data_IF_693476373015
#
_entry.id   IF_693476373015
#
_cell.length_a   1.000
_cell.length_b   1.000
_cell.length_c   1.000
_cell.angle_alpha   90.00
_cell.angle_beta   90.00
_cell.angle_gamma   90.00
#
_symmetry.space_group_name_H-M   'P 1'
#
loop_
_entity.id
_entity.type
_entity.pdbx_description
1 polymer ?
#
# COMPACT_ATOMS: atom_id res chain seq x y z
N UNK A 1 14.45 -14.43 -3.16
CA UNK A 1 13.97 -13.35 -4.02
C UNK A 1 12.96 -13.66 -3.20
N UNK A 2 12.27 -11.78 -3.02
CA UNK A 2 10.74 -11.40 -3.10
C UNK A 2 9.95 -12.29 -3.13
N UNK A 3 10.01 -12.87 -4.33
CA UNK A 3 8.72 -13.84 -5.37
C UNK A 3 8.22 -14.91 -4.55
N UNK A 4 9.31 -15.50 -3.97
CA UNK A 4 8.35 -16.46 -2.79
C UNK A 4 8.12 -16.13 -1.78
N UNK A 5 7.92 -14.69 -0.82
CA UNK A 5 7.48 -14.18 0.24
C UNK A 5 5.86 -14.54 0.67
N UNK A 6 5.08 -13.95 -1.02
CA UNK A 6 3.95 -14.28 -0.73
C UNK A 6 3.05 -14.79 -1.35
N UNK A 7 3.70 -16.07 -2.33
CA UNK A 7 3.08 -16.77 -2.77
C UNK A 7 2.26 -17.98 -1.77
N UNK A 8 3.57 -18.13 -0.81
CA UNK A 8 2.85 -19.38 0.32
C UNK A 8 1.34 -18.92 0.77
N UNK A 9 1.65 -17.26 1.23
CA UNK A 9 0.49 -17.23 2.00
C UNK A 9 -0.92 -16.57 1.28
N UNK A 10 -0.78 -16.54 0.03
CA UNK A 10 -2.11 -15.82 -1.00
C UNK A 10 -3.01 -16.12 -0.51
N UNK A 11 -3.13 -17.71 -0.39
CA UNK A 11 -4.97 -18.40 0.30
C UNK A 11 -5.35 -18.03 1.39
N UNK A 12 -4.09 -17.39 2.31
CA UNK A 12 -4.86 -17.15 3.74
C UNK A 12 -4.82 -15.32 3.88
N UNK A 13 -4.06 -15.04 2.91
CA UNK A 13 -3.86 -13.31 2.88
C UNK A 13 -5.24 -12.73 3.41
N UNK A 14 -6.12 -12.90 2.78
CA UNK A 14 -7.44 -12.14 2.95
C UNK A 14 -8.12 -12.42 4.54
N UNK A 15 -7.86 -13.28 5.10
CA UNK A 15 -8.05 -13.92 6.29
C UNK A 15 -8.52 -12.91 7.21
N UNK A 16 -7.09 -12.05 7.40
CA UNK A 16 -6.60 -10.91 8.42
C UNK A 16 -7.61 -9.74 8.17
N UNK A 17 -8.66 -9.52 6.70
CA UNK A 17 -9.66 -8.27 6.54
C UNK A 17 -10.72 -8.92 6.94
N UNK A 18 -11.21 -10.29 7.16
CA UNK A 18 -12.17 -10.98 7.32
C UNK A 18 -11.80 -10.77 9.54
N UNK A 19 -11.14 -10.66 10.05
CA UNK A 19 -11.62 -9.94 11.17
C UNK A 19 -11.76 -8.80 11.42
N UNK A 20 -12.29 -8.84 12.71
CA UNK A 20 -12.81 -7.31 13.27
C UNK A 20 -12.26 -6.41 13.30
N UNK A 21 -10.60 -6.48 13.87
CA UNK A 21 -9.49 -5.58 14.06
C UNK A 21 -9.02 -5.32 12.57
N UNK A 22 -8.91 -6.53 11.81
CA UNK A 22 -8.33 -6.31 10.21
C UNK A 22 -9.41 -5.13 9.48
N UNK A 23 -10.50 -5.65 9.66
CA UNK A 23 -11.28 -4.31 9.44
C UNK A 23 -11.31 -3.06 8.85
N UNK A 24 -11.36 -2.96 11.02
CA UNK A 24 -11.22 -1.17 10.90
C UNK A 24 -9.44 -0.72 10.96
N UNK A 25 -8.70 -1.38 10.68
CA UNK A 25 -7.10 -1.14 10.40
C UNK A 25 -7.64 -0.65 8.19
N UNK A 26 -7.77 -1.77 7.98
CA UNK A 26 -7.95 -2.09 6.34
C UNK A 26 -9.34 -0.23 6.08
N UNK A 27 -9.91 -0.07 6.69
CA UNK A 27 -11.09 0.88 6.29
C UNK A 27 -10.38 2.24 7.03
N UNK A 28 -9.59 2.50 8.02
CA UNK A 28 -8.84 3.35 8.40
C UNK A 28 -7.83 3.93 7.54
N UNK A 29 -6.46 2.91 7.33
CA UNK A 29 -5.82 3.19 6.65
C UNK A 29 -6.46 3.33 4.65
N UNK A 30 -7.45 2.70 4.12
CA UNK A 30 -7.98 3.14 2.79
C UNK A 30 -9.28 4.39 2.78
N UNK A 31 -9.45 4.83 4.15
CA UNK A 31 -10.14 5.95 3.93
C UNK A 31 -9.25 6.91 3.89
N UNK A 32 -8.22 7.37 4.49
CA UNK A 32 -7.09 7.89 4.13
C UNK A 32 -6.13 8.42 3.20
N UNK A 33 -5.75 6.59 2.57
CA UNK A 33 -5.27 6.69 0.95
C UNK A 33 -6.18 7.15 -0.08
N UNK A 34 -7.37 7.03 -0.22
CA UNK A 34 -8.32 7.34 -0.67
C UNK A 34 -8.44 8.97 -0.92
N UNK A 35 -8.49 9.53 0.34
CA UNK A 35 -8.53 11.07 0.76
C UNK A 35 -7.31 12.17 -0.16
N UNK A 36 -6.24 11.27 -0.02
CA UNK A 36 -4.85 11.57 -0.09
C UNK A 36 -5.18 11.00 -1.98
N UNK A 37 -5.19 10.07 -2.53
CA UNK A 37 -4.88 9.93 -3.63
C UNK A 37 -6.38 10.63 -4.70
N UNK A 38 -5.91 11.60 -5.47
CA UNK A 38 -6.60 12.56 -6.34
C UNK A 38 -6.29 12.52 -7.10
N UNK A 39 -5.79 11.43 -8.33
CA UNK A 39 -5.46 11.34 -10.10
C UNK A 39 -5.90 12.81 -11.01
N UNK A 40 -5.20 13.27 -11.68
CA UNK A 40 -5.56 14.38 -12.30
C UNK A 40 -6.41 13.80 -13.70
N UNK A 41 -6.65 12.55 -13.67
CA UNK A 41 -7.61 11.72 -14.44
C UNK A 41 -7.34 10.23 -14.07
N UNK A 42 -8.08 9.41 -15.59
CA UNK A 42 -8.53 8.00 -15.30
C UNK A 42 -7.73 6.83 -15.11
N UNK A 43 -6.79 7.31 -15.65
CA UNK A 43 -5.44 6.59 -15.82
C UNK A 43 -4.62 6.13 -15.15
N UNK A 44 -4.52 5.00 -14.30
CA UNK A 44 -3.45 4.74 -12.66
C UNK A 44 -2.65 3.92 -12.89
N UNK A 45 -1.73 3.83 -12.21
CA UNK A 45 -0.97 3.00 -11.65
C UNK A 45 -1.36 2.36 -10.28
N UNK A 46 -1.40 0.76 -10.00
CA UNK A 46 -1.41 0.17 -8.73
C UNK A 46 -0.07 -0.88 -8.61
N UNK A 47 0.78 -0.89 -7.43
CA UNK A 47 2.05 -1.20 -7.66
C UNK A 47 1.77 -1.61 -5.77
N UNK A 48 2.38 -2.93 -6.37
CA UNK A 48 1.86 -4.39 -5.17
C UNK A 48 0.62 -4.16 -4.46
N UNK A 49 -0.34 -4.77 -5.57
CA UNK A 49 -2.04 -4.81 -5.79
C UNK A 49 -1.79 -6.05 -4.79
N UNK A 50 -0.95 -6.91 -4.77
CA UNK A 50 -1.84 -8.18 -3.67
C UNK A 50 -2.53 -8.69 -4.18
N UNK A 51 -3.74 -9.82 -3.51
CA UNK A 51 -4.88 -9.83 -3.69
C UNK A 51 -6.56 -9.07 -4.43
N UNK A 52 -5.92 -7.63 -4.57
CA UNK A 52 -6.48 -6.40 -5.40
C UNK A 52 -7.88 -5.92 -4.03
N UNK A 53 -7.44 -6.24 -2.76
CA UNK A 53 -8.24 -4.95 -2.21
C UNK A 53 -8.22 -3.32 -2.55
N UNK A 54 -7.28 -2.93 -3.15
CA UNK A 54 -7.50 -1.46 -3.44
C UNK A 54 -8.00 -1.71 -4.98
N UNK A 55 -7.28 -2.52 -5.75
CA UNK A 55 -7.35 -2.65 -7.07
C UNK A 55 -8.83 -2.85 -7.37
N UNK A 56 -10.08 -3.46 -6.51
CA UNK A 56 -11.43 -3.82 -6.65
C UNK A 56 -11.95 -2.10 -6.60
N UNK A 57 -11.57 -1.19 -5.63
CA UNK A 57 -12.21 0.06 -5.29
C UNK A 57 -12.23 0.98 -6.12
N UNK A 58 -10.54 0.64 -6.95
CA UNK A 58 -10.09 1.72 -7.55
C UNK A 58 -10.99 1.31 -9.53
N UNK A 59 -11.37 -0.25 -9.40
CA UNK A 59 -12.11 -0.10 -10.26
C UNK A 59 -13.54 -0.07 -10.31
N UNK A 60 -14.23 -0.31 -9.65
CA UNK A 60 -15.70 0.66 -8.63
C UNK A 60 -15.90 2.63 -8.91
N UNK A 61 -14.75 2.79 -9.17
CA UNK A 61 -14.68 4.07 -8.88
C UNK A 61 -14.27 4.37 -10.73
N UNK A 62 -14.21 3.33 -10.95
CA UNK A 62 -13.89 3.85 -12.53
C UNK A 62 -12.80 4.31 -13.79
N UNK A 63 -11.77 4.03 -12.43
CA UNK A 63 -10.13 4.11 -13.16
C UNK A 63 -9.82 2.94 -13.86
N UNK A 64 -8.62 3.39 -15.33
CA UNK A 64 -8.10 2.40 -16.00
C UNK A 64 -7.25 2.10 -15.55
N UNK A 65 -6.90 1.24 -14.84
CA UNK A 65 -5.99 0.32 -14.17
C UNK A 65 -5.39 -0.51 -14.55
N UNK A 66 -3.63 0.18 -14.85
CA UNK A 66 -2.56 -1.07 -14.52
C UNK A 66 -1.83 -1.70 -13.08
N UNK A 67 -2.13 -2.42 -12.68
CA UNK A 67 -1.66 -3.13 -11.64
C UNK A 67 -0.60 -4.24 -11.74
N UNK A 68 0.17 -3.80 -10.73
CA UNK A 68 1.66 -4.54 -10.72
C UNK A 68 1.79 -5.04 -9.78
N UNK A 69 1.82 -6.69 -9.30
CA UNK A 69 2.49 -7.26 -8.42
C UNK A 69 3.92 -8.39 -8.66
N UNK A 70 4.72 -8.57 -8.42
CA UNK A 70 5.58 -9.58 -8.16
C UNK A 70 5.33 -11.00 -8.10
N UNK A 71 4.34 -11.01 -6.59
CA UNK A 71 3.86 -12.73 -6.96
C UNK A 71 2.29 -13.04 -7.46
N UNK A 72 2.50 -13.90 -8.26
CA UNK A 72 1.86 -14.94 -9.55
C UNK A 72 0.80 -15.24 -8.87
N UNK A 73 0.81 -15.66 -7.31
CA UNK A 73 -0.30 -16.09 -6.84
C UNK A 73 -1.40 -15.13 -5.98
N UNK A 74 -1.01 -14.08 -5.36
CA UNK A 74 -1.46 -12.82 -5.19
C UNK A 74 -2.26 -12.44 -6.18
N UNK A 75 -1.85 -11.89 -7.45
CA UNK A 75 -2.43 -11.45 -8.97
C UNK A 75 -3.55 -12.55 -9.08
N UNK A 76 -3.08 -13.08 -9.02
CA UNK A 76 -4.21 -14.50 -9.71
C UNK A 76 -5.78 -14.39 -8.88
N UNK A 77 -5.45 -13.95 -7.16
CA UNK A 77 -6.74 -13.85 -6.68
C UNK A 77 -7.48 -12.03 -7.08
N UNK A 78 -6.33 -11.50 -7.38
CA UNK A 78 -6.98 -10.59 -7.82
C UNK A 78 -7.45 -10.43 -8.81
N UNK A 79 -7.26 -10.98 -9.94
CA UNK A 79 -7.53 -11.43 -10.93
C UNK A 79 -9.10 -12.38 -11.05
N UNK A 80 -9.46 -13.24 -10.25
CA UNK A 80 -10.41 -13.71 -9.87
C UNK A 80 -11.62 -12.82 -9.65
N UNK A 81 -11.13 -12.34 -8.20
CA UNK A 81 -12.29 -11.08 -7.94
C UNK A 81 -12.57 -9.68 -8.79
N UNK A 82 -11.79 -9.56 -9.78
CA UNK A 82 -11.82 -8.75 -10.74
C UNK A 82 -12.96 -8.86 -11.79
N UNK A 83 -12.40 -10.12 -11.86
CA UNK A 83 -13.30 -10.82 -13.48
C UNK A 83 -14.66 -11.19 -12.61
N UNK A 84 -15.13 -11.60 -11.50
CA UNK A 84 -16.35 -11.99 -11.15
C UNK A 84 -17.03 -10.37 -10.57
N UNK A 85 -16.69 -9.25 -10.09
CA UNK A 85 -17.29 -7.94 -10.62
C UNK A 85 -17.50 -7.71 -12.05
N UNK A 86 -16.92 -7.82 -12.77
CA UNK A 86 -17.23 -7.58 -14.41
C UNK A 86 -15.82 -6.35 -14.90
N UNK A 87 -15.32 -5.96 -14.32
CA UNK A 87 -14.06 -4.75 -14.38
C UNK A 87 -13.36 -5.80 -15.03
N UNK A 88 -12.39 -4.48 -15.64
CA UNK A 88 -10.72 -4.84 -16.71
C UNK A 88 -10.27 -4.28 -16.22
N UNK A 89 -8.94 -4.85 -15.75
CA UNK A 89 -7.40 -4.18 -15.08
C UNK A 89 -6.51 -5.15 -16.03
N UNK A 90 -5.80 -3.96 -16.72
CA UNK A 90 -3.70 -4.13 -16.89
C UNK A 90 -2.83 -5.11 -16.04
N UNK A 91 -2.71 -6.04 -16.20
CA UNK A 91 -1.82 -6.96 -15.20
C UNK A 91 -0.70 -6.55 -15.97
N UNK A 92 0.14 -6.84 -15.02
CA UNK A 92 1.77 -6.69 -14.91
C UNK A 92 2.41 -7.22 -14.26
N UNK A 93 3.00 -8.81 -14.34
CA UNK A 93 3.25 -9.74 -13.32
C UNK A 93 5.06 -8.99 -13.75
N UNK A 94 5.12 -8.75 -12.11
CA UNK A 94 6.93 -8.70 -12.36
C UNK A 94 7.31 -7.66 -11.24
N UNK A 95 8.51 -7.99 -10.55
CA UNK A 95 9.44 -6.85 -10.04
C UNK A 95 9.67 -5.60 -10.40
N UNK A 96 8.59 -4.49 -10.09
CA UNK A 96 8.60 -3.12 -10.43
C UNK A 96 10.28 -2.64 -10.78
N UNK A 97 10.84 -2.80 -9.63
CA UNK A 97 12.17 -2.55 -9.89
C UNK A 97 12.91 -2.79 -11.45
N UNK A 98 12.28 -3.96 -11.97
CA UNK A 98 12.95 -4.63 -13.18
C UNK A 98 11.85 -4.83 -14.51
N UNK A 99 10.26 -3.80 -13.84
CA UNK A 99 9.19 -3.25 -15.28
C UNK A 99 9.30 -1.71 -15.35
N UNK A 100 10.30 -1.11 -15.04
CA UNK A 100 10.04 1.01 -14.91
C UNK A 100 10.12 1.15 -16.75
N UNK A 101 10.64 0.30 -17.63
CA UNK A 101 11.02 0.16 -18.95
C UNK A 101 9.39 0.28 -19.96
N UNK A 102 8.88 -0.53 -19.18
CA UNK A 102 7.33 -1.18 -19.60
C UNK A 102 6.20 -0.53 -19.02
N UNK A 103 6.69 1.03 -17.89
CA UNK A 103 5.60 1.70 -17.63
C UNK A 103 4.84 2.87 -18.66
N UNK A 104 4.10 3.12 -18.71
CA UNK A 104 4.07 4.30 -19.88
C UNK A 104 3.32 5.52 -18.34
N UNK A 105 2.71 6.70 -19.32
CA UNK A 105 2.35 7.61 -17.83
C UNK A 105 1.31 7.66 -17.62
N UNK A 106 1.33 8.27 -16.43
CA UNK A 106 -0.25 7.75 -15.67
C UNK A 106 -0.46 9.06 -15.26
N UNK A 107 -1.77 9.18 -14.83
CA UNK A 107 -2.18 10.22 -13.64
C UNK A 107 -2.51 10.11 -12.44
N UNK A 108 -2.55 8.75 -12.02
CA UNK A 108 -1.75 8.52 -10.22
C UNK A 108 -1.05 7.28 -10.35
N UNK A 109 -0.40 7.26 -9.35
CA UNK A 109 0.18 6.25 -9.50
C UNK A 109 0.14 5.96 -7.50
N UNK A 110 -0.57 5.10 -7.18
CA UNK A 110 -0.75 4.39 -5.85
C UNK A 110 0.00 2.98 -5.51
N UNK A 111 0.53 3.20 -4.43
CA UNK A 111 1.01 1.86 -3.73
C UNK A 111 0.43 1.64 -1.93
N UNK A 112 0.04 0.82 -1.94
CA UNK A 112 -0.14 0.25 -0.41
C UNK A 112 0.48 -0.62 0.41
N UNK A 113 0.88 -0.52 1.49
CA UNK A 113 1.55 -1.49 2.43
C UNK A 113 2.85 -2.57 1.43
N UNK A 114 3.36 -1.64 0.92
CA UNK A 114 4.60 -2.62 -0.45
C UNK A 114 5.30 -2.01 -0.77
N UNK A 115 6.30 -0.76 -0.30
CA UNK A 115 7.04 -0.47 0.13
C UNK A 115 8.29 -0.54 0.58
N UNK A 116 7.80 -1.06 1.99
CA UNK A 116 8.62 -2.07 3.00
C UNK A 116 9.46 -3.11 2.25
N UNK A 117 9.06 -3.63 1.20
CA UNK A 117 9.56 -5.06 0.72
C UNK A 117 10.45 -4.09 -0.46
N UNK A 118 10.16 -3.00 -1.16
CA UNK A 118 11.06 -2.26 -2.12
C UNK A 118 12.39 -1.96 -2.16
N UNK A 119 13.72 -2.05 -2.41
CA UNK A 119 14.64 -1.69 -2.18
C UNK A 119 14.89 -0.27 -2.37
N UNK A 120 15.52 0.58 -2.00
CA UNK A 120 15.95 2.08 -2.35
C UNK A 120 14.56 2.60 -2.82
N UNK A 121 13.78 2.91 -1.52
CA UNK A 121 12.32 3.57 -1.60
C UNK A 121 12.38 4.97 -2.40
N UNK A 122 13.29 5.80 -1.88
CA UNK A 122 13.51 7.33 -2.65
C UNK A 122 13.79 7.06 -3.86
N UNK A 123 14.82 6.23 -4.78
CA UNK A 123 15.52 5.88 -5.99
C UNK A 123 13.83 5.30 -6.46
N UNK A 124 13.25 4.77 -6.54
CA UNK A 124 12.04 3.81 -7.11
C UNK A 124 10.96 4.71 -7.11
N UNK A 125 10.59 5.78 -6.20
CA UNK A 125 9.32 6.98 -5.79
C UNK A 125 9.95 7.96 -7.02
N UNK A 126 11.80 8.52 -6.89
CA UNK A 126 11.83 9.25 -7.78
C UNK A 126 11.48 9.09 -9.53
N UNK A 127 12.40 7.63 -9.91
CA UNK A 127 11.57 6.95 -10.77
C UNK A 127 10.18 6.96 -11.27
N UNK A 128 9.36 6.43 -10.87
CA UNK A 128 7.65 6.43 -10.66
C UNK A 128 6.98 7.95 -10.87
N UNK A 129 8.20 8.73 -10.23
CA UNK A 129 7.51 10.16 -10.39
C UNK A 129 7.43 10.64 -11.75
N UNK A 130 8.75 10.13 -12.20
CA UNK A 130 8.81 10.96 -13.69
C UNK A 130 7.68 9.93 -15.01
N UNK A 131 7.16 8.76 -14.09
CA UNK A 131 6.16 8.13 -15.25
C UNK A 131 4.65 8.81 -14.89
N UNK A 132 4.69 10.09 -13.96
CA UNK A 132 3.38 10.65 -13.94
C UNK A 132 3.15 11.93 -15.00
N UNK A 133 2.37 12.41 -15.23
CA UNK A 133 1.28 12.81 -16.20
C UNK A 133 1.59 14.46 -15.37
N UNK A 134 1.56 15.67 -15.70
CA UNK A 134 1.41 16.67 -15.21
C UNK A 134 -0.23 17.02 -14.52
N UNK A 135 0.35 17.44 -13.43
CA UNK A 135 -0.82 17.46 -12.18
C UNK A 135 -1.07 16.26 -11.61
N UNK A 136 -0.73 15.10 -12.05
CA UNK A 136 -0.29 13.69 -11.31
C UNK A 136 -0.26 13.46 -10.20
N UNK A 137 -0.45 12.59 -9.39
CA UNK A 137 -0.02 12.62 -8.01
C UNK A 137 0.38 11.23 -7.50
N UNK A 138 1.37 10.75 -6.73
CA UNK A 138 2.29 9.63 -6.31
C UNK A 138 1.95 9.44 -5.07
N UNK A 139 1.41 8.47 -4.56
CA UNK A 139 1.07 8.28 -3.16
C UNK A 139 1.17 6.91 -2.49
N UNK A 140 1.64 6.82 -1.68
CA UNK A 140 2.14 5.65 -1.05
C UNK A 140 1.41 5.58 0.40
N UNK A 141 1.44 4.08 1.06
CA UNK A 141 0.74 4.06 2.36
C UNK A 141 1.81 3.10 3.00
N UNK A 142 2.37 3.30 4.21
CA UNK A 142 3.35 2.58 4.84
C UNK A 142 2.93 2.12 6.20
N UNK A 143 3.45 0.69 7.06
CA UNK A 143 3.34 0.90 8.43
C UNK A 143 4.76 1.57 8.83
N UNK A 144 4.70 2.66 9.95
CA UNK A 144 5.60 3.26 10.96
C UNK A 144 6.80 2.38 11.29
N UNK A 145 7.41 2.46 11.25
CA UNK A 145 8.48 2.15 11.90
C UNK A 145 8.41 1.75 13.98
N UNK A 146 8.18 3.01 14.05
CA UNK A 146 8.22 3.19 15.76
C UNK A 146 7.33 3.79 15.74
N UNK A 147 6.28 2.80 15.94
CA UNK A 147 4.65 2.71 16.28
C UNK A 147 4.45 1.56 16.94
N UNK A 148 3.38 1.12 17.34
CA UNK A 148 2.33 -0.40 18.39
C UNK A 148 2.23 -1.34 17.18
N UNK A 149 1.76 -1.29 15.59
CA UNK A 149 1.91 -1.80 14.54
C UNK A 149 3.29 -2.57 14.33
N UNK A 150 4.15 -1.18 14.07
CA UNK A 150 5.62 -1.38 13.76
C UNK A 150 5.94 -2.19 14.97
N UNK A 151 6.05 -2.42 16.35
CA UNK A 151 7.08 -3.24 17.24
C UNK A 151 6.15 -4.78 17.16
N UNK A 152 4.50 -4.63 16.47
CA UNK A 152 4.12 -5.82 16.47
C UNK A 152 4.98 -6.72 15.49
N UNK A 153 4.85 -6.21 14.19
CA UNK A 153 5.29 -6.92 13.14
C UNK A 153 6.66 -7.24 13.03
N UNK A 154 7.49 -6.59 13.99
CA UNK A 154 8.96 -6.59 14.92
C UNK A 154 8.98 -7.87 15.09
N UNK A 155 8.05 -8.09 16.03
CA UNK A 155 7.85 -9.36 17.42
C UNK A 155 7.74 -10.76 16.41
N UNK A 156 6.59 -10.56 15.30
CA UNK A 156 6.05 -11.49 14.57
C UNK A 156 7.53 -12.14 13.83
N UNK A 157 8.25 -10.72 13.56
CA UNK A 157 9.63 -11.60 12.61
C UNK A 157 10.67 -11.69 13.34
N UNK A 158 10.43 -11.88 14.95
CA UNK A 158 11.36 -12.69 15.53
C UNK A 158 11.28 -14.06 15.89
N UNK A 159 9.84 -13.83 15.44
CA UNK A 159 9.11 -15.01 16.51
C UNK A 159 8.72 -16.33 15.03
N UNK A 160 8.60 -15.94 14.39
CA UNK A 160 8.36 -16.33 12.70
C UNK A 160 9.31 -15.63 11.55
N UNK A 161 10.80 -16.22 11.62
CA UNK A 161 11.51 -15.98 10.81
C UNK A 161 11.39 -16.34 8.95
N UNK A 162 9.73 -17.04 9.03
CA UNK A 162 9.46 -17.46 8.09
C UNK A 162 8.44 -16.47 7.53
N UNK A 163 7.88 -15.31 8.63
CA UNK A 163 6.94 -14.24 7.96
C UNK A 163 8.25 -13.38 6.91
N UNK A 164 6.51 -13.07 6.23
CA UNK A 164 7.15 -11.70 5.13
C UNK A 164 7.55 -10.69 6.01
N UNK A 165 6.94 -9.84 7.05
CA UNK A 165 7.44 -9.12 8.06
C UNK A 165 8.62 -9.75 8.58
N UNK A 166 9.75 -10.61 8.50
CA UNK A 166 11.21 -10.74 8.48
C UNK A 166 11.99 -10.28 7.54
N UNK A 167 11.70 -9.97 6.12
CA UNK A 167 12.17 -9.16 5.28
C UNK A 167 11.31 -7.28 4.66
N UNK A 168 10.41 -7.14 6.00
CA UNK A 168 10.02 -5.93 5.34
C UNK A 168 10.69 -4.89 6.56
N UNK A 169 11.16 -3.83 5.46
CA UNK A 169 11.93 -2.75 6.08
C UNK A 169 10.87 -1.65 6.51
N UNK A 170 10.75 -0.95 7.77
CA UNK A 170 9.64 -0.23 8.46
C UNK A 170 10.52 1.19 8.49
N UNK A 171 9.93 1.88 7.84
CA UNK A 171 10.08 3.19 7.82
C UNK A 171 9.51 4.33 8.84
N UNK A 172 10.64 5.76 9.18
CA UNK A 172 10.24 6.47 10.34
C UNK A 172 9.91 7.39 9.36
N UNK A 173 8.93 8.25 9.80
CA UNK A 173 8.22 9.67 9.48
C UNK A 173 9.47 10.75 8.85
N UNK A 174 10.54 10.50 10.08
CA UNK A 174 11.63 11.39 9.56
C UNK A 174 12.49 11.04 8.22
N UNK A 175 12.14 9.61 8.24
CA UNK A 175 12.60 9.12 6.93
C UNK A 175 12.38 9.60 5.40
N UNK A 176 10.91 9.15 5.55
CA UNK A 176 9.73 9.68 4.50
C UNK A 176 10.29 11.24 4.47
N UNK A 177 9.96 11.78 5.10
CA UNK A 177 10.47 13.49 5.13
C UNK A 177 11.70 13.84 4.30
N UNK A 178 12.66 13.10 4.48
CA UNK A 178 13.99 13.25 3.93
C UNK A 178 14.03 12.71 2.10
N UNK A 179 13.13 11.98 1.86
CA UNK A 179 13.13 11.64 0.50
C UNK A 179 12.88 12.33 -0.51
N UNK A 180 14.08 12.43 -1.35
CA UNK A 180 13.57 13.41 -2.92
C UNK A 180 13.00 12.76 -3.82
N UNK A 181 11.82 12.69 -3.80
CA UNK A 181 10.80 12.16 -4.78
C UNK A 181 10.59 12.79 -6.19
N UNK A 182 10.25 14.02 -5.42
CA UNK A 182 10.23 15.13 -6.79
C UNK A 182 8.81 16.03 -6.10
N UNK A 183 7.97 17.45 -6.63
CA UNK A 183 7.02 17.72 -5.93
C UNK A 183 7.32 17.85 -4.50
N UNK A 184 5.98 18.36 -4.36
CA UNK A 184 5.87 19.19 -2.71
C UNK A 184 5.16 17.57 -1.96
N UNK A 185 5.78 17.45 -0.78
CA UNK A 185 5.34 16.52 0.17
C UNK A 185 4.18 16.52 0.86
N UNK A 186 3.04 15.73 0.82
CA UNK A 186 2.31 15.94 2.01
C UNK A 186 2.39 14.55 2.91
N UNK A 187 2.04 15.02 3.69
CA UNK A 187 1.41 13.44 4.93
C UNK A 187 0.28 13.12 5.48
N UNK A 188 -0.13 12.41 5.44
CA UNK A 188 -1.48 11.88 6.09
C UNK A 188 -1.10 10.99 6.99
N UNK A 189 -2.06 10.97 8.24
CA UNK A 189 -2.23 9.56 9.43
C UNK A 189 -3.02 8.63 9.99
N UNK A 190 -2.85 7.46 10.11
CA UNK A 190 -4.21 6.89 10.51
C UNK A 190 -3.59 5.75 11.27
N UNK A 191 -4.31 5.05 12.00
CA UNK A 191 -3.91 4.10 12.38
C UNK A 191 -3.25 4.11 14.18
N UNK A 192 -4.25 5.08 14.91
CA UNK A 192 -3.62 5.30 15.96
C UNK A 192 -4.12 4.10 17.09
N UNK A 193 -4.78 3.18 16.92
CA UNK A 193 -5.17 2.33 17.93
C UNK A 193 -3.92 0.92 17.46
N UNK A 194 -3.19 0.63 18.93
CA UNK A 194 -2.70 -0.57 18.97
C UNK A 194 -3.41 -1.71 18.65
N UNK A 195 -2.62 -2.89 17.66
CA UNK A 195 -3.31 -4.25 17.61
C UNK A 195 -3.63 -5.25 18.37
N UNK A 196 -3.64 -5.12 19.78
CA UNK A 196 -4.62 -5.89 21.15
C UNK A 196 -5.26 -4.76 21.54
N UNK A 197 -6.51 -3.72 20.93
CA UNK A 197 -7.22 -3.75 21.00
C UNK A 197 -8.50 -4.87 20.90
N UNK A 198 -9.40 -4.56 21.93
CA UNK A 198 -10.51 -5.82 22.09
C UNK A 198 -11.80 -5.40 21.55
N UNK A 199 -12.23 -4.72 20.73
CA UNK A 199 -13.85 -4.40 19.76
C UNK A 199 -13.27 -3.42 19.04
N UNK A 200 -13.95 -3.48 17.40
CA UNK A 200 -13.79 -2.26 16.41
C UNK A 200 -14.54 -0.71 17.38
N UNK A 201 -15.32 -1.71 18.57
CA UNK A 201 -16.00 0.09 19.07
C UNK A 201 -14.75 0.84 19.76
N UNK A 202 -13.88 0.30 20.27
CA UNK A 202 -12.37 0.53 20.97
C UNK A 202 -11.28 1.16 19.82
N UNK A 203 -11.29 0.66 18.58
CA UNK A 203 -10.61 0.88 17.79
C UNK A 203 -11.08 2.17 17.37
N UNK A 204 -12.24 2.33 17.25
CA UNK A 204 -12.72 3.18 16.17
C UNK A 204 -12.94 4.38 17.45
N UNK A 205 -13.15 3.90 18.21
CA UNK A 205 -12.57 5.37 19.27
C UNK A 205 -10.98 6.58 19.54
N UNK A 206 -10.43 5.40 19.59
CA UNK A 206 -8.75 5.63 19.88
C UNK A 206 -8.58 6.43 18.48
N UNK A 207 -9.08 5.21 16.89
CA UNK A 207 -8.60 6.31 15.86
C UNK A 207 -9.10 7.85 16.09
N UNK A 208 -10.26 8.08 16.43
CA UNK A 208 -11.05 8.92 16.53
C UNK A 208 -10.01 9.97 17.41
N UNK A 209 -9.34 9.96 18.65
CA UNK A 209 -9.01 10.50 19.57
C UNK A 209 -7.57 11.23 19.25
N UNK A 210 -7.14 10.36 18.50
CA UNK A 210 -5.81 10.77 18.01
C UNK A 210 -4.72 10.69 19.15
N UNK A 211 -4.79 10.50 20.43
CA UNK A 211 -4.31 10.71 21.07
C UNK A 211 -2.86 9.87 21.35
N UNK A 212 -2.45 8.65 20.64
CA UNK A 212 -1.34 7.78 20.17
C UNK A 212 -0.71 8.36 18.98
N UNK A 213 0.33 7.58 19.03
CA UNK A 213 1.56 7.61 17.93
C UNK A 213 0.74 7.03 16.73
N UNK A 214 0.98 7.15 15.48
CA UNK A 214 -0.16 6.49 14.46
C UNK A 214 0.93 5.88 13.68
N UNK A 215 0.71 4.79 13.44
CA UNK A 215 0.44 3.29 12.85
C UNK A 215 1.20 3.59 11.58
N UNK A 216 0.00 4.34 10.73
CA UNK A 216 0.85 4.08 9.73
C UNK A 216 0.52 5.59 8.57
N UNK A 217 1.28 5.78 7.97
CA UNK A 217 1.78 7.15 6.66
C UNK A 217 1.06 6.91 5.42
N UNK A 218 0.24 7.87 4.72
CA UNK A 218 0.02 8.08 3.83
C UNK A 218 1.11 9.62 3.39
N UNK A 219 2.08 8.71 2.25
CA UNK A 219 2.88 10.41 1.83
C UNK A 219 2.02 10.63 0.34
N UNK A 220 2.37 11.76 -0.33
CA UNK A 220 2.03 12.31 -1.58
C UNK A 220 2.82 12.98 -1.95
N UNK A 221 2.98 13.31 -3.43
CA UNK A 221 4.17 14.07 -3.98
C UNK A 221 2.79 14.10 -5.31
N UNK A 222 2.79 15.39 -5.82
CA UNK A 222 2.27 16.24 -7.07
C UNK A 222 3.09 16.80 -8.01
N UNK A 223 3.33 15.83 -9.20
CA UNK A 223 3.98 16.52 -10.39
C UNK A 223 3.71 18.02 -10.76
N UNK A 224 3.68 19.08 -11.15
CA UNK A 224 3.89 20.51 -11.26
C UNK A 224 3.45 20.56 -12.77
#
# INVERSE_FOLDING_TARGET
MVIELFDPIADDYDKWYETEIGRVADQVERDLAFQFFQPSGPKILEIGCGTGQYTTQLAEQGYQITAVDISEKMMARAQEKITNLGYQVKWLKGDITQTMDQLEYYQGIISMSAFEFIPNPEEMLAGLFEHLDPQGCLVIGVIVGESSWGEFYRSKAKTKPESVFAHARLYTEAEIRQWKVGGQLELGKALYFPPEVFSAEQALTIEKLRNTNPSFIVAKWVKE
#
